data_IF_593218179356
#
_entry.id   IF_593218179356
#
_cell.length_a   1.000
_cell.length_b   1.000
_cell.length_c   1.000
_cell.angle_alpha   90.00
_cell.angle_beta   90.00
_cell.angle_gamma   90.00
#
_symmetry.space_group_name_H-M   'P 1'
#
loop_
_entity.id
_entity.type
_entity.pdbx_description
1 polymer ?
#
# COMPACT_ATOMS: atom_id res chain seq x y z
N UNK A 1 -21.26 18.01 -13.32
CA UNK A 1 -21.42 17.40 -14.38
C UNK A 1 -20.91 17.83 -15.36
N UNK A 2 -20.27 19.09 -15.19
CA UNK A 2 -18.88 19.18 -16.68
C UNK A 2 -17.26 18.37 -16.31
N UNK A 3 -17.71 17.79 -17.59
CA UNK A 3 -16.25 17.38 -17.48
C UNK A 3 -15.93 15.72 -17.33
N UNK A 4 -16.94 14.69 -16.86
CA UNK A 4 -16.55 13.16 -17.33
C UNK A 4 -16.94 12.84 -18.41
N UNK A 5 -15.55 12.44 -18.59
CA UNK A 5 -15.53 11.74 -20.12
C UNK A 5 -15.70 10.09 -20.57
N UNK A 6 -15.38 9.28 -19.20
CA UNK A 6 -15.59 8.03 -19.41
C UNK A 6 -16.27 7.49 -18.32
N UNK A 7 -16.72 5.92 -18.55
CA UNK A 7 -17.33 5.31 -17.66
C UNK A 7 -16.90 5.55 -15.65
N UNK A 8 -16.27 5.26 -16.03
CA UNK A 8 -15.70 5.93 -14.55
C UNK A 8 -15.45 7.05 -14.25
N UNK A 9 -15.01 8.04 -14.92
CA UNK A 9 -15.23 9.24 -14.37
C UNK A 9 -17.15 9.61 -13.82
N UNK A 10 -17.67 8.95 -14.62
CA UNK A 10 -19.02 9.25 -14.90
C UNK A 10 -19.50 8.79 -13.19
N UNK A 11 -18.99 7.82 -12.88
CA UNK A 11 -19.12 6.41 -11.71
C UNK A 11 -18.85 7.72 -10.32
N UNK A 12 -17.33 8.10 -11.09
CA UNK A 12 -16.69 8.90 -9.67
C UNK A 12 -17.80 10.23 -9.32
N UNK A 13 -18.40 10.60 -10.37
CA UNK A 13 -19.18 11.96 -10.32
C UNK A 13 -20.57 11.25 -9.31
N UNK A 14 -21.04 10.31 -9.43
CA UNK A 14 -22.27 9.74 -9.09
C UNK A 14 -22.12 9.26 -7.17
N UNK A 15 -20.54 8.44 -7.68
CA UNK A 15 -20.23 8.23 -5.78
C UNK A 15 -20.35 9.62 -5.22
N UNK A 16 -19.77 10.47 -5.86
CA UNK A 16 -19.52 11.66 -4.67
C UNK A 16 -20.46 12.25 -4.51
N UNK A 17 -21.78 12.55 -5.46
CA UNK A 17 -22.68 13.11 -4.82
C UNK A 17 -23.82 12.50 -4.22
N UNK A 18 -23.66 11.42 -3.82
CA UNK A 18 -24.17 10.56 -2.93
C UNK A 18 -23.14 10.52 -1.80
N UNK A 19 -22.37 11.32 -1.21
CA UNK A 19 -22.07 11.61 -0.20
C UNK A 19 -21.12 10.32 0.27
N UNK A 20 -20.69 9.33 -1.06
CA UNK A 20 -19.44 8.29 -0.54
C UNK A 20 -18.18 8.62 -1.44
N UNK A 21 -17.54 9.89 -0.92
CA UNK A 21 -16.06 10.43 -2.34
C UNK A 21 -15.55 10.80 -1.14
N UNK A 22 -15.67 10.79 0.13
CA UNK A 22 -14.43 10.90 0.92
C UNK A 22 -13.06 10.20 1.79
N UNK A 23 -13.31 9.36 0.96
CA UNK A 23 -12.33 8.02 0.48
C UNK A 23 -11.50 8.26 -1.07
N UNK A 24 -12.08 8.89 -1.71
CA UNK A 24 -12.03 9.27 -3.21
C UNK A 24 -10.26 10.44 -3.55
N UNK A 25 -9.51 10.13 -4.41
CA UNK A 25 -8.47 11.61 -4.57
C UNK A 25 -9.83 12.61 -5.36
N UNK A 26 -9.21 13.69 -5.10
CA UNK A 26 -9.95 14.39 -6.33
C UNK A 26 -10.05 14.69 -7.61
N UNK A 27 -11.21 15.37 -8.41
CA UNK A 27 -11.67 14.97 -9.59
C UNK A 27 -10.24 15.26 -10.34
N UNK A 28 -9.22 15.86 -10.51
CA UNK A 28 -7.94 16.03 -11.29
C UNK A 28 -7.42 14.90 -11.12
N UNK A 29 -7.03 14.42 -9.64
CA UNK A 29 -6.28 13.27 -9.53
C UNK A 29 -6.99 12.42 -9.95
N UNK A 30 -8.40 11.99 -9.59
CA UNK A 30 -8.60 10.58 -10.05
C UNK A 30 -8.47 10.37 -11.60
N UNK A 31 -8.87 11.19 -12.18
CA UNK A 31 -8.61 11.41 -13.96
C UNK A 31 -7.18 11.24 -14.40
N UNK A 32 -6.26 11.33 -13.67
CA UNK A 32 -4.92 11.23 -14.11
C UNK A 32 -4.63 9.49 -13.53
N UNK A 33 -5.19 8.87 -13.01
CA UNK A 33 -5.17 7.53 -13.07
C UNK A 33 -4.91 6.56 -14.13
N UNK A 34 -5.26 5.39 -14.75
CA UNK A 34 -5.06 4.88 -15.65
C UNK A 34 -6.85 3.89 -15.12
N UNK A 35 -7.05 3.31 -16.02
CA UNK A 35 -8.45 2.96 -16.14
C UNK A 35 -8.80 2.01 -15.11
N UNK A 36 -8.03 1.28 -14.87
CA UNK A 36 -7.79 -0.03 -13.74
C UNK A 36 -7.88 0.51 -12.82
N UNK A 37 -6.86 1.20 -12.47
CA UNK A 37 -6.70 2.36 -10.99
C UNK A 37 -8.02 2.97 -10.75
N UNK A 38 -8.57 3.48 -11.60
CA UNK A 38 -9.77 4.38 -11.52
C UNK A 38 -10.75 3.35 -10.96
N UNK A 39 -11.14 2.29 -11.98
CA UNK A 39 -12.36 1.00 -11.52
C UNK A 39 -12.06 0.67 -10.08
N UNK A 40 -10.94 0.54 -9.87
CA UNK A 40 -10.53 -0.27 -8.17
C UNK A 40 -10.76 0.68 -7.11
N UNK A 41 -10.21 2.43 -7.44
CA UNK A 41 -10.77 3.51 -6.65
C UNK A 41 -12.21 3.14 -6.28
N UNK A 42 -13.35 3.08 -7.35
CA UNK A 42 -14.53 2.77 -7.79
C UNK A 42 -15.22 1.91 -6.76
N UNK A 43 -14.75 0.58 -6.62
CA UNK A 43 -15.04 -0.47 -6.51
C UNK A 43 -15.92 -1.20 -5.21
N UNK A 44 -15.16 -0.04 -4.41
CA UNK A 44 -15.41 0.00 -3.00
C UNK A 44 -16.91 0.90 -2.29
N UNK A 45 -16.75 1.81 -2.88
CA UNK A 45 -17.70 3.23 -2.71
C UNK A 45 -18.76 3.06 -3.65
N UNK A 46 -18.69 2.21 -4.97
CA UNK A 46 -19.64 2.27 -5.83
C UNK A 46 -20.42 0.68 -4.90
N UNK A 47 -20.05 -0.22 -5.36
CA UNK A 47 -20.67 -1.41 -4.37
C UNK A 47 -21.89 -1.01 -2.64
N UNK A 48 -21.40 -0.07 -2.28
CA UNK A 48 -22.29 0.67 -1.43
C UNK A 48 -23.28 1.16 -1.61
N UNK A 49 -23.54 1.48 -3.21
CA UNK A 49 -24.66 1.64 -3.90
C UNK A 49 -24.99 0.73 -4.63
N UNK A 50 -24.29 -0.61 -4.53
CA UNK A 50 -24.80 -1.26 -5.64
C UNK A 50 -24.67 -1.23 -7.05
N UNK A 51 -23.71 -0.34 -7.42
CA UNK A 51 -23.26 -0.33 -8.68
C UNK A 51 -22.00 -1.12 -8.94
N UNK A 52 -22.05 -1.82 -9.98
CA UNK A 52 -21.00 -2.30 -10.44
C UNK A 52 -19.93 -1.61 -11.75
N UNK A 53 -18.81 -1.82 -11.34
CA UNK A 53 -17.63 -1.08 -11.67
C UNK A 53 -17.48 -1.18 -12.99
N UNK A 54 -17.40 -1.05 -14.27
CA UNK A 54 -17.30 -1.24 -15.39
C UNK A 54 -15.21 -1.84 -15.13
N UNK A 55 -14.98 -3.54 -15.85
CA UNK A 55 -13.47 -3.68 -16.14
C UNK A 55 -12.90 -3.31 -17.21
N UNK A 56 -11.93 -2.77 -16.84
CA UNK A 56 -11.11 -1.80 -17.82
C UNK A 56 -10.61 -2.89 -18.55
N UNK A 57 -10.91 -3.00 -19.63
CA UNK A 57 -10.61 -4.06 -20.55
C UNK A 57 -11.16 -4.81 -20.96
N UNK A 58 -12.67 -5.19 -20.59
CA UNK A 58 -13.88 -6.00 -21.02
C UNK A 58 -13.90 -5.19 -22.45
N UNK A 59 -13.47 -6.36 -23.30
CA UNK A 59 -14.59 -6.12 -24.65
C UNK A 59 -16.05 -6.16 -24.53
N UNK A 60 -16.38 -4.79 -25.11
CA UNK A 60 -17.55 -4.74 -25.11
C UNK A 60 -18.33 -6.08 -25.78
N UNK A 61 -19.10 -6.69 -25.79
CA UNK A 61 -19.70 -7.71 -26.44
C UNK A 61 -19.64 -7.79 -27.69
N UNK A 62 -19.09 -8.56 -28.46
CA UNK A 62 -19.25 -8.83 -30.08
C UNK A 62 -19.91 -9.97 -30.51
N UNK A 63 -21.09 -9.69 -31.40
CA UNK A 63 -21.41 -10.89 -31.88
C UNK A 63 -20.10 -11.36 -33.12
N UNK A 64 -20.49 -12.54 -33.66
CA UNK A 64 -19.13 -13.62 -34.51
C UNK A 64 -19.24 -13.06 -35.87
N UNK A 65 -18.26 -13.13 -36.14
CA UNK A 65 -17.30 -14.01 -37.31
C UNK A 65 -17.07 -12.83 -38.46
N UNK A 66 -16.31 -13.45 -39.36
CA UNK A 66 -15.36 -14.25 -39.10
C UNK A 66 -13.46 -13.41 -39.67
N UNK A 67 -12.58 -14.76 -39.26
CA UNK A 67 -11.12 -14.35 -39.99
C UNK A 67 -10.97 -13.53 -41.10
N UNK A 68 -9.84 -13.53 -41.53
CA UNK A 68 -8.54 -14.11 -42.01
C UNK A 68 -7.25 -14.81 -41.32
N UNK A 69 -6.72 -15.62 -40.99
CA UNK A 69 -5.40 -16.16 -41.29
C UNK A 69 -3.79 -15.40 -41.49
N UNK A 70 -3.05 -15.81 -40.67
CA UNK A 70 -2.07 -16.00 -41.04
C UNK A 70 -0.14 -15.02 -40.99
N UNK A 71 0.17 -15.05 -39.50
CA UNK A 71 2.00 -15.49 -39.82
C UNK A 71 2.85 -15.79 -38.78
N UNK A 72 3.41 -16.73 -39.13
CA UNK A 72 4.22 -17.90 -37.99
C UNK A 72 5.02 -16.71 -36.98
N UNK A 73 5.86 -17.14 -36.11
CA UNK A 73 6.49 -16.20 -34.95
C UNK A 73 7.98 -16.26 -35.25
N UNK A 74 8.60 -14.87 -34.88
CA UNK A 74 10.06 -14.91 -34.57
C UNK A 74 10.19 -14.84 -32.85
N UNK A 75 11.34 -15.05 -32.84
CA UNK A 75 11.96 -16.03 -31.92
C UNK A 75 12.23 -15.06 -30.03
N UNK A 76 11.78 -15.45 -29.32
CA UNK A 76 11.74 -15.23 -27.69
C UNK A 76 13.14 -14.72 -27.91
N UNK A 77 13.25 -13.28 -26.91
CA UNK A 77 14.44 -12.34 -26.27
C UNK A 77 14.00 -13.24 -24.85
N UNK A 78 14.70 -13.83 -24.07
CA UNK A 78 14.93 -13.40 -22.94
C UNK A 78 15.41 -12.88 -22.07
N UNK A 79 14.60 -11.62 -21.30
CA UNK A 79 14.58 -10.63 -20.14
C UNK A 79 14.28 -11.42 -19.13
N UNK A 80 14.96 -10.56 -17.71
CA UNK A 80 15.19 -11.61 -16.76
C UNK A 80 13.78 -11.58 -16.25
N UNK A 81 13.16 -12.60 -15.10
CA UNK A 81 12.08 -13.12 -14.67
C UNK A 81 11.85 -12.04 -14.03
N UNK A 82 10.52 -10.95 -14.26
CA UNK A 82 10.04 -10.21 -13.60
C UNK A 82 9.31 -10.98 -11.92
N UNK A 83 9.87 -10.83 -10.86
CA UNK A 83 9.28 -11.18 -9.33
C UNK A 83 7.81 -11.19 -10.12
N UNK A 84 7.02 -12.63 -9.59
CA UNK A 84 5.51 -13.04 -9.69
C UNK A 84 4.74 -11.73 -8.67
N UNK A 85 3.60 -11.59 -9.27
CA UNK A 85 2.70 -10.88 -8.30
C UNK A 85 2.64 -11.53 -6.58
N UNK A 86 2.82 -10.18 -5.79
CA UNK A 86 3.16 -11.26 -4.41
C UNK A 86 1.73 -11.73 -3.75
N UNK A 87 0.32 -11.29 -4.53
CA UNK A 87 -1.04 -11.54 -4.84
C UNK A 87 -1.19 -13.26 -3.60
N UNK A 88 -0.31 -13.83 -4.58
CA UNK A 88 -0.82 -15.52 -4.41
C UNK A 88 0.03 -16.06 -3.41
N UNK A 89 0.87 -15.17 -2.38
CA UNK A 89 1.64 -15.87 -1.43
C UNK A 89 0.59 -15.86 0.04
N UNK A 90 -1.07 -14.75 -0.09
CA UNK A 90 -1.90 -15.30 0.85
C UNK A 90 -3.07 -16.65 0.87
N UNK A 91 -3.22 -16.75 -0.70
CA UNK A 91 -3.86 -17.45 -1.18
C UNK A 91 -4.84 -18.72 -0.29
N UNK A 92 -3.87 -19.63 0.87
CA UNK A 92 -3.95 -20.39 1.70
C UNK A 92 -4.18 -20.04 3.16
N UNK A 93 -3.91 -18.39 3.33
CA UNK A 93 -3.74 -18.34 4.55
C UNK A 93 -5.52 -18.07 5.07
N UNK A 94 -5.04 -17.95 6.63
CA UNK A 94 -6.46 -17.42 7.17
C UNK A 94 -6.49 -16.50 7.99
N UNK A 95 -7.04 -15.53 8.21
CA UNK A 95 -7.35 -14.26 9.47
C UNK A 95 -8.11 -14.93 10.37
N UNK A 96 -7.05 -15.17 11.31
CA UNK A 96 -7.41 -15.74 13.27
C UNK A 96 -7.46 -14.46 13.66
N UNK A 97 -8.07 -12.92 13.66
CA UNK A 97 -7.79 -11.74 14.33
C UNK A 97 -6.50 -11.37 14.17
N UNK A 98 -5.45 -11.62 15.71
CA UNK A 98 -4.59 -10.79 15.64
C UNK A 98 -3.53 -12.00 15.04
N UNK A 99 -3.82 -12.93 14.53
CA UNK A 99 -3.04 -14.14 13.88
C UNK A 99 -3.39 -14.00 12.68
N UNK A 100 -2.32 -14.29 11.49
CA UNK A 100 -2.15 -15.03 9.93
C UNK A 100 -2.14 -16.26 10.05
N UNK A 101 -2.46 -17.30 9.89
CA UNK A 101 -2.45 -18.80 9.45
C UNK A 101 -1.91 -18.90 8.07
N UNK A 102 -0.83 -18.92 7.92
CA UNK A 102 -0.44 -20.06 6.52
C UNK A 102 -0.05 -21.70 6.56
N UNK A 103 -0.07 -22.19 5.46
CA UNK A 103 0.22 -23.71 5.97
C UNK A 103 1.58 -24.04 6.41
N UNK A 104 2.38 -22.76 5.99
CA UNK A 104 3.95 -23.14 6.34
C UNK A 104 4.46 -22.37 7.20
N UNK A 105 3.63 -21.34 7.71
CA UNK A 105 3.82 -19.80 8.11
C UNK A 105 2.85 -19.18 9.25
N UNK A 106 3.40 -18.82 10.28
CA UNK A 106 2.20 -17.73 10.85
C UNK A 106 2.93 -16.79 11.13
N UNK A 107 2.14 -15.38 10.98
CA UNK A 107 2.47 -14.18 11.45
C UNK A 107 1.44 -13.35 12.95
N UNK A 108 2.40 -13.23 13.79
CA UNK A 108 0.97 -12.14 14.73
C UNK A 108 1.17 -10.88 14.56
N UNK A 109 0.41 -9.79 15.25
CA UNK A 109 -0.23 -8.66 15.03
C UNK A 109 1.39 -8.45 15.84
N UNK A 110 1.60 -7.04 15.56
CA UNK A 110 2.90 -6.38 16.70
C UNK A 110 2.28 -5.27 17.04
N UNK A 111 2.38 -5.49 18.52
CA UNK A 111 1.84 -4.33 18.91
C UNK A 111 2.84 -2.88 19.26
N UNK A 112 3.13 -1.99 19.53
CA UNK A 112 4.19 -1.23 20.07
C UNK A 112 4.77 -1.64 21.82
N UNK A 113 5.92 -1.54 21.45
CA UNK A 113 6.73 -2.20 22.28
C UNK A 113 7.49 -1.40 23.38
N UNK A 114 7.26 -1.28 24.82
CA UNK A 114 8.18 -1.26 26.01
C UNK A 114 9.63 -0.64 25.64
N UNK A 115 10.61 0.08 26.20
CA UNK A 115 12.16 -0.18 26.17
C UNK A 115 12.78 -1.59 26.06
N UNK A 116 12.06 -1.84 27.40
CA UNK A 116 12.80 -3.03 27.97
C UNK A 116 12.72 -4.37 27.34
N UNK A 117 11.89 -4.09 26.02
CA UNK A 117 11.61 -5.41 25.37
C UNK A 117 12.44 -4.81 23.88
N UNK A 118 12.97 -3.70 23.65
CA UNK A 118 13.56 -3.81 22.36
C UNK A 118 14.79 -4.30 22.27
N UNK A 119 15.46 -4.52 21.25
CA UNK A 119 16.93 -5.03 21.02
C UNK A 119 17.83 -4.06 21.52
N UNK A 120 18.98 -4.54 21.98
CA UNK A 120 20.33 -3.23 21.93
C UNK A 120 20.03 -2.88 20.45
N UNK A 121 20.69 -1.09 20.79
CA UNK A 121 20.92 -0.72 20.14
C UNK A 121 19.72 0.01 18.97
N UNK A 122 18.19 -0.79 19.39
CA UNK A 122 17.25 -0.17 18.52
C UNK A 122 17.03 1.58 18.83
N UNK A 123 17.50 1.91 19.69
CA UNK A 123 17.48 3.22 20.04
C UNK A 123 18.49 4.23 19.99
N UNK A 124 19.55 3.56 19.51
CA UNK A 124 20.58 4.28 18.86
C UNK A 124 20.70 5.10 17.85
N UNK A 125 22.02 6.10 17.97
CA UNK A 125 21.87 6.79 16.93
C UNK A 125 22.29 6.19 15.41
N UNK A 126 23.02 4.87 15.45
CA UNK A 126 23.36 4.43 14.35
C UNK A 126 22.29 3.44 13.49
N UNK A 127 21.10 3.12 14.14
CA UNK A 127 19.80 2.54 13.29
C UNK A 127 19.35 3.64 13.19
N UNK A 128 19.72 3.69 11.71
CA UNK A 128 18.95 4.63 10.69
C UNK A 128 17.83 4.27 9.78
N UNK A 129 16.97 4.73 9.69
CA UNK A 129 15.67 4.66 8.80
C UNK A 129 16.56 4.51 7.53
N UNK A 130 17.36 5.37 7.24
CA UNK A 130 18.30 5.00 5.49
C UNK A 130 17.31 4.97 4.25
N UNK A 131 16.08 5.73 4.21
CA UNK A 131 15.84 5.45 2.60
C UNK A 131 16.54 6.36 1.57
N UNK A 132 16.92 5.45 0.29
CA UNK A 132 17.19 6.44 -0.67
C UNK A 132 16.91 7.60 -1.11
N UNK A 133 17.09 8.82 -1.61
CA UNK A 133 16.57 10.28 -2.17
C UNK A 133 15.79 9.37 -3.67
N UNK A 134 14.81 10.09 -3.89
CA UNK A 134 13.99 10.34 -5.03
C UNK A 134 14.87 10.65 -5.90
N UNK A 135 15.48 10.34 -7.08
CA UNK A 135 16.01 10.51 -8.16
C UNK A 135 15.14 10.65 -9.03
N UNK A 136 14.28 10.30 -9.27
CA UNK A 136 13.38 10.15 -10.41
C UNK A 136 12.20 11.19 -10.94
N UNK A 137 11.51 11.21 -12.33
CA UNK A 137 10.46 12.27 -12.76
C UNK A 137 9.18 12.15 -11.78
N UNK A 138 8.96 12.92 -10.73
CA UNK A 138 7.96 13.12 -10.09
C UNK A 138 6.71 12.57 -10.58
N UNK A 139 6.47 13.21 -11.90
CA UNK A 139 5.40 12.97 -12.69
C UNK A 139 5.49 11.29 -13.71
N UNK A 140 6.39 10.68 -13.40
CA UNK A 140 6.43 9.18 -13.71
C UNK A 140 5.86 8.39 -12.48
N UNK A 141 4.44 8.24 -13.01
CA UNK A 141 3.66 7.50 -11.73
C UNK A 141 4.13 5.82 -11.27
N UNK A 142 5.06 5.26 -12.06
CA UNK A 142 5.51 4.13 -11.87
C UNK A 142 6.70 4.59 -11.38
N UNK A 143 7.50 5.07 -11.69
CA UNK A 143 8.91 5.30 -11.26
C UNK A 143 8.65 5.74 -9.25
N UNK A 144 7.68 6.62 -9.29
CA UNK A 144 7.38 6.83 -7.93
C UNK A 144 6.83 5.86 -7.40
N UNK A 145 5.70 4.99 -7.95
CA UNK A 145 5.11 3.55 -7.08
C UNK A 145 6.46 2.57 -6.76
N UNK A 146 7.57 2.90 -7.43
CA UNK A 146 8.42 1.85 -7.32
C UNK A 146 9.39 2.35 -6.46
N UNK A 147 9.68 3.32 -6.80
CA UNK A 147 10.58 4.02 -5.19
C UNK A 147 9.63 3.48 -3.46
N UNK A 148 8.43 4.09 -3.86
CA UNK A 148 7.69 3.91 -2.20
C UNK A 148 7.50 2.66 -2.28
N UNK A 149 7.39 2.12 -3.00
CA UNK A 149 7.11 0.35 -2.06
C UNK A 149 8.52 -0.02 -1.50
N UNK A 150 9.87 0.30 -2.73
CA UNK A 150 10.90 -0.11 -1.72
C UNK A 150 10.90 0.36 -0.63
N UNK A 151 10.80 1.65 -0.28
CA UNK A 151 11.04 2.73 0.62
C UNK A 151 9.90 2.08 1.98
N UNK A 152 8.76 1.79 1.54
CA UNK A 152 7.62 1.36 2.29
C UNK A 152 8.06 -0.29 3.25
N UNK A 153 9.01 -1.31 2.37
CA UNK A 153 9.45 -2.16 2.55
C UNK A 153 10.83 -2.01 3.36
N UNK A 154 11.50 -0.94 3.43
CA UNK A 154 12.40 -0.58 4.26
C UNK A 154 11.98 0.35 5.77
N UNK A 155 10.61 1.49 5.75
CA UNK A 155 10.04 1.65 6.75
C UNK A 155 9.09 0.71 7.84
N UNK A 156 8.92 -0.05 7.22
CA UNK A 156 8.16 -0.76 8.17
C UNK A 156 8.68 -1.59 9.28
N UNK A 157 9.55 -2.52 8.99
CA UNK A 157 10.55 -3.20 9.81
C UNK A 157 11.19 -2.38 10.49
N UNK A 158 11.73 -0.96 10.08
CA UNK A 158 12.56 0.33 11.09
C UNK A 158 11.51 0.24 12.17
N UNK A 159 10.37 0.44 11.84
CA UNK A 159 9.22 0.70 13.02
C UNK A 159 9.18 -0.13 13.85
N UNK A 160 9.14 -1.40 13.34
CA UNK A 160 8.82 -2.70 14.58
C UNK A 160 9.86 -2.86 15.19
N UNK A 161 11.50 -2.63 14.63
CA UNK A 161 12.66 -2.22 15.23
C UNK A 161 12.94 -1.35 16.48
N UNK A 162 12.21 -0.44 16.36
CA UNK A 162 11.97 0.50 17.56
C UNK A 162 10.87 0.75 18.54
N UNK A 163 9.91 -0.62 18.22
CA UNK A 163 8.87 -1.41 19.11
C UNK A 163 7.50 0.39 18.98
N UNK A 164 7.35 0.20 17.63
CA UNK A 164 6.58 1.33 17.02
C UNK A 164 5.42 0.25 16.00
N UNK A 165 5.12 -0.85 16.02
CA UNK A 165 4.58 -1.59 14.83
C UNK A 165 3.22 -1.36 14.76
N UNK A 166 2.14 -0.62 16.00
CA UNK A 166 1.35 0.01 15.72
C UNK A 166 0.65 1.29 15.47
N UNK A 167 2.13 2.29 15.81
CA UNK A 167 1.92 3.23 15.05
C UNK A 167 2.99 3.29 13.97
N UNK A 168 2.03 2.66 12.65
CA UNK A 168 2.74 2.69 11.12
C UNK A 168 1.70 3.53 10.62
N UNK A 169 2.60 3.98 9.64
CA UNK A 169 1.51 4.73 8.31
C UNK A 169 1.20 4.15 7.06
N UNK A 170 0.03 3.43 7.34
CA UNK A 170 -0.56 2.71 5.84
C UNK A 170 0.41 3.40 4.76
N UNK A 171 0.45 2.40 3.71
CA UNK A 171 0.95 3.00 2.67
C UNK A 171 -0.16 4.09 1.62
N UNK A 172 -0.91 4.12 1.48
CA UNK A 172 -2.18 5.33 1.22
C UNK A 172 -0.89 6.74 1.95
N UNK A 173 -1.30 6.77 3.14
CA UNK A 173 -0.47 7.56 3.51
C UNK A 173 0.89 7.94 3.87
N UNK A 174 1.55 7.38 3.76
CA UNK A 174 2.83 7.20 3.04
C UNK A 174 3.08 7.88 1.61
N UNK A 175 2.42 7.23 0.98
CA UNK A 175 2.42 7.59 -0.22
C UNK A 175 1.88 9.24 -0.73
N UNK A 176 1.04 9.72 0.13
CA UNK A 176 0.73 11.34 0.36
C UNK A 176 1.81 12.08 0.70
N UNK A 177 2.39 11.21 1.94
CA UNK A 177 3.41 12.13 2.53
C UNK A 177 4.45 12.30 1.90
N UNK A 178 4.93 11.65 1.11
CA UNK A 178 5.38 12.36 -0.43
C UNK A 178 5.53 12.82 -1.20
N UNK A 179 4.34 12.89 -1.98
CA UNK A 179 4.05 13.85 -2.77
C UNK A 179 3.74 15.64 -2.06
N UNK A 180 3.32 15.20 -0.49
CA UNK A 180 2.97 16.72 0.31
C UNK A 180 4.53 17.29 0.43
N UNK A 181 5.81 16.34 0.67
CA UNK A 181 6.78 16.66 1.42
C UNK A 181 7.71 17.47 -0.01
N UNK A 182 7.80 16.71 -0.83
CA UNK A 182 8.33 16.69 -2.17
C UNK A 182 7.57 17.99 -3.23
N UNK A 183 6.43 18.20 -2.74
CA UNK A 183 5.97 19.53 -3.77
C UNK A 183 6.12 20.70 -2.51
N UNK A 184 6.36 20.51 -1.18
CA UNK A 184 7.04 21.87 -0.38
C UNK A 184 8.19 21.68 -0.59
N UNK A 185 9.32 21.18 -1.46
CA UNK A 185 10.65 21.62 -2.17
C UNK A 185 11.20 20.95 -0.79
N UNK A 186 11.01 19.81 0.00
CA UNK A 186 11.89 18.90 0.74
C UNK A 186 11.86 17.50 0.45
N UNK A 187 13.19 17.42 0.72
CA UNK A 187 13.76 15.47 0.50
C UNK A 187 12.83 14.64 1.50
N UNK A 188 12.08 13.77 0.90
CA UNK A 188 11.21 13.07 1.14
C UNK A 188 12.01 11.64 2.24
N UNK A 189 13.70 11.41 1.49
CA UNK A 189 14.03 11.00 2.19
C UNK A 189 14.83 11.24 3.79
N UNK A 190 15.27 12.14 3.90
CA UNK A 190 15.90 13.60 4.93
C UNK A 190 14.60 13.85 5.60
N UNK A 191 13.55 13.99 5.31
CA UNK A 191 12.37 14.34 6.39
C UNK A 191 11.81 13.22 7.15
N UNK A 192 11.96 11.77 6.11
CA UNK A 192 11.51 10.93 7.00
C UNK A 192 12.63 10.11 8.15
N UNK A 193 13.66 10.84 7.80
CA UNK A 193 15.11 9.99 8.70
C UNK A 193 14.64 10.98 9.86
N UNK A 194 14.93 12.40 9.74
CA UNK A 194 13.90 13.16 10.79
C UNK A 194 13.57 12.96 11.65
N UNK A 195 12.47 12.28 11.25
CA UNK A 195 11.19 12.04 11.89
C UNK A 195 11.21 10.67 12.60
N UNK A 196 12.05 10.05 11.93
CA UNK A 196 12.61 8.71 12.50
C UNK A 196 13.81 8.99 14.10
N UNK A 197 14.76 9.93 14.06
CA UNK A 197 15.41 10.16 14.81
C UNK A 197 14.71 11.13 16.09
N UNK A 198 13.70 11.71 15.87
CA UNK A 198 12.91 12.27 16.73
C UNK A 198 11.85 11.29 17.50
N UNK A 199 11.42 10.18 16.54
CA UNK A 199 10.69 9.03 17.16
C UNK A 199 11.65 8.34 18.37
N UNK A 200 12.97 7.45 17.60
CA UNK A 200 13.83 7.04 19.07
C UNK A 200 14.25 8.22 20.06
N UNK A 201 14.30 9.65 19.78
CA UNK A 201 14.46 10.18 21.44
C UNK A 201 13.08 10.64 21.63
N UNK A 202 11.86 10.71 21.34
CA UNK A 202 10.47 10.24 22.09
C UNK A 202 10.62 9.03 23.07
N UNK A 203 10.57 7.96 22.02
CA UNK A 203 10.30 6.38 22.57
C UNK A 203 11.53 6.44 24.07
N UNK A 204 12.49 7.24 24.04
CA UNK A 204 14.00 6.86 24.93
C UNK A 204 12.90 7.79 26.16
N UNK A 205 12.32 8.48 26.38
CA UNK A 205 11.83 9.45 27.21
C UNK A 205 10.26 9.22 27.94
N UNK A 206 9.26 8.88 26.51
CA UNK A 206 7.97 8.44 26.64
C UNK A 206 7.26 7.00 25.99
N UNK A 207 6.45 6.67 27.60
CA UNK A 207 5.62 5.27 27.15
C UNK A 207 5.06 5.18 26.36
N UNK A 208 4.87 4.61 25.53
CA UNK A 208 3.64 4.34 24.39
C UNK A 208 2.85 3.08 24.86
N UNK A 209 1.47 3.46 24.60
CA UNK A 209 0.33 2.19 24.22
C UNK A 209 0.63 1.21 23.60
N UNK A 210 0.47 0.36 24.22
CA UNK A 210 0.64 -1.01 23.13
C UNK A 210 -0.45 -1.38 21.73
N UNK A 211 -1.32 -0.47 21.60
CA UNK A 211 -2.40 -0.73 21.02
C UNK A 211 -3.02 0.84 21.17
N UNK A 212 -3.64 1.32 20.14
CA UNK A 212 -4.65 2.54 20.63
C UNK A 212 -6.02 1.82 19.91
N UNK A 213 -6.64 1.39 19.57
CA UNK A 213 -7.77 -0.05 19.34
C UNK A 213 -7.46 -1.00 19.13
N UNK A 214 -8.98 -1.36 19.40
CA UNK A 214 -8.85 -3.09 19.17
C UNK A 214 -9.58 -3.56 17.29
N UNK A 215 -9.44 -2.69 16.70
CA UNK A 215 -10.02 -2.76 15.49
C UNK A 215 -8.67 -3.80 14.70
N UNK A 216 -9.58 -4.53 13.70
CA UNK A 216 -8.50 -5.77 13.35
C UNK A 216 -9.14 -5.51 11.83
N UNK A 217 -7.78 -5.96 10.57
CA UNK A 217 -8.46 -6.40 9.08
C UNK A 217 -9.90 -7.35 9.55
N UNK A 218 -10.61 -6.89 8.37
CA UNK A 218 -11.95 -7.65 7.91
C UNK A 218 -11.44 -8.57 7.38
N UNK A 219 -10.71 -8.80 6.32
CA UNK A 219 -10.12 -10.10 6.08
C UNK A 219 -8.82 -9.84 5.00
N UNK A 220 -8.00 -10.34 3.94
CA UNK A 220 -7.07 -10.83 3.98
C UNK A 220 -6.44 -10.09 2.52
N UNK A 221 -8.16 -9.64 1.93
CA UNK A 221 -7.75 -8.71 0.83
C UNK A 221 -7.20 -7.53 1.10
N UNK A 222 -7.18 -6.91 2.17
CA UNK A 222 -6.93 -5.47 2.70
C UNK A 222 -5.62 -6.06 3.20
N UNK A 223 -4.50 -7.00 2.35
CA UNK A 223 -3.32 -7.45 3.18
C UNK A 223 -2.30 -7.34 2.11
N UNK A 224 -1.43 -6.62 2.23
CA UNK A 224 -0.26 -7.34 1.03
C UNK A 224 1.21 -7.48 1.89
N UNK A 225 1.87 -8.97 1.24
CA UNK A 225 2.96 -9.22 2.16
C UNK A 225 4.30 -8.28 1.14
N UNK A 226 5.02 -7.60 2.22
CA UNK A 226 6.21 -6.51 1.94
C UNK A 226 7.46 -7.53 2.15
N UNK A 227 7.37 -8.12 3.04
CA UNK A 227 8.91 -9.15 2.98
C UNK A 227 8.32 -11.02 3.47
N UNK A 228 9.25 -11.48 3.37
CA UNK A 228 8.44 -13.05 3.96
C UNK A 228 8.21 -13.53 5.43
N UNK A 229 8.87 -12.44 6.45
CA UNK A 229 8.50 -12.29 7.40
C UNK A 229 7.61 -10.82 8.00
N UNK A 230 6.97 -10.23 7.18
CA UNK A 230 6.07 -9.00 7.33
C UNK A 230 4.94 -9.27 6.37
N UNK A 231 3.63 -9.24 6.45
CA UNK A 231 2.57 -8.65 6.07
C UNK A 231 2.04 -7.54 6.68
N UNK A 232 1.73 -6.56 5.91
CA UNK A 232 0.87 -5.76 6.00
C UNK A 232 -0.52 -5.33 5.47
N UNK A 233 -1.59 -5.31 6.60
CA UNK A 233 -2.92 -4.83 5.91
C UNK A 233 -3.21 -3.47 6.34
N UNK A 234 -4.38 -2.72 5.26
CA UNK A 234 -4.61 -1.68 5.76
C UNK A 234 -5.97 -0.97 5.26
N UNK A 235 -6.65 0.12 5.65
CA UNK A 235 -7.66 -0.14 4.96
C UNK A 235 -7.54 1.71 4.92
N UNK A 236 -6.66 2.31 4.47
CA UNK A 236 -6.06 3.69 4.69
C UNK A 236 -6.48 4.29 6.17
N UNK A 237 -7.22 3.91 6.92
CA UNK A 237 -7.35 5.02 8.32
C UNK A 237 -6.01 4.80 9.25
N UNK A 238 -6.36 3.03 9.02
CA UNK A 238 -5.02 2.21 9.96
C UNK A 238 -4.56 1.36 9.18
N UNK A 239 -3.64 0.87 9.95
CA UNK A 239 -2.17 0.31 9.60
C UNK A 239 -2.00 -1.14 10.36
N UNK A 240 -1.96 -2.31 9.85
CA UNK A 240 -1.64 -3.37 10.79
C UNK A 240 -0.67 -4.14 10.48
N UNK A 241 0.31 -4.08 11.23
CA UNK A 241 1.71 -5.41 10.67
C UNK A 241 1.58 -6.38 11.16
N UNK A 242 1.63 -7.63 10.83
CA UNK A 242 1.66 -8.87 11.31
C UNK A 242 3.60 -9.10 11.03
N UNK A 243 4.06 -10.23 11.66
CA UNK A 243 5.46 -10.70 11.80
C UNK A 243 5.39 -11.77 11.88
N UNK A 244 6.53 -12.45 11.34
CA UNK A 244 6.77 -13.99 11.66
C UNK A 244 7.55 -14.03 12.68
N UNK A 245 6.97 -14.93 13.49
CA UNK A 245 8.31 -15.18 14.79
C UNK A 245 9.50 -15.86 14.39
N UNK A 246 9.82 -15.69 13.41
CA UNK A 246 11.38 -16.24 12.67
C UNK A 246 12.05 -14.68 12.75
N UNK A 247 11.61 -13.80 12.93
CA UNK A 247 12.64 -12.38 12.68
C UNK A 247 13.36 -12.10 14.28
#
# INVERSE_FOLDING_TARGET
MAGATTELEQMYCRVVSEGLGGGLPSPTDFKRNDPQVQALLLRRPAGRLGLEVPEPGAPAQADPSPEPSGAEPEPARSGPEGSPPQSGLLSDCQLEGQRIACPRQRYDLVSNQPNSQLAEGALAEDNRLGLRPFEGNRDDSEAVRRYLSEAYDRYIPKMVDIGLGANTMSFTAFHNAFHTIEDGGVDFARRMEQTFTLLKQDKKKLAVKARYHNELPQDLSLCTVINREIVVCDNVGTNWVYVSPSR
#
